data_IF_648396710678
#
_entry.id   IF_648396710678
#
_cell.length_a   1.000
_cell.length_b   1.000
_cell.length_c   1.000
_cell.angle_alpha   90.00
_cell.angle_beta   90.00
_cell.angle_gamma   90.00
#
_symmetry.space_group_name_H-M   'P 1'
#
loop_
_entity.id
_entity.type
_entity.pdbx_description
1 polymer ?
#
# COMPACT_ATOMS: atom_id res chain seq x y z
N UNK A 1 -19.77 -0.79 43.35
CA UNK A 1 -20.12 0.02 42.25
C UNK A 1 -19.01 0.76 40.94
N UNK A 2 -17.95 1.10 41.08
CA UNK A 2 -16.65 1.58 40.17
C UNK A 2 -16.48 0.69 39.32
N UNK A 3 -17.18 -0.86 39.41
CA UNK A 3 -16.31 -2.42 38.22
C UNK A 3 -17.58 -1.80 37.48
N UNK A 4 -19.14 -2.17 37.85
CA UNK A 4 -19.25 -2.36 36.50
C UNK A 4 -19.61 -1.25 35.45
N UNK A 5 -19.47 0.02 36.12
CA UNK A 5 -19.75 1.52 35.12
C UNK A 5 -18.01 1.49 34.14
N UNK A 6 -17.09 0.72 34.44
CA UNK A 6 -16.11 0.42 33.52
C UNK A 6 -15.93 -0.92 32.75
N UNK A 7 -16.85 -2.37 33.74
CA UNK A 7 -17.32 -3.05 32.51
C UNK A 7 -18.36 -2.66 31.18
N UNK A 8 -19.31 -1.64 31.51
CA UNK A 8 -20.25 -1.09 30.78
C UNK A 8 -19.20 -0.11 29.58
N UNK A 9 -18.37 0.56 30.14
CA UNK A 9 -17.14 1.47 29.37
C UNK A 9 -16.74 0.16 28.12
N UNK A 10 -16.23 -0.69 28.67
CA UNK A 10 -15.23 -1.75 28.36
C UNK A 10 -15.90 -2.03 26.89
N UNK A 11 -17.31 -2.72 26.91
CA UNK A 11 -17.73 -3.02 25.95
C UNK A 11 -18.37 -2.31 25.23
N UNK A 12 -18.84 -0.90 25.24
CA UNK A 12 -18.79 -0.07 24.69
C UNK A 12 -17.70 -0.20 23.51
N UNK A 13 -16.29 0.40 24.26
CA UNK A 13 -15.04 0.70 23.51
C UNK A 13 -14.93 -1.05 22.59
N UNK A 14 -15.26 -2.37 22.94
CA UNK A 14 -15.08 -3.49 22.09
C UNK A 14 -16.18 -3.36 21.21
N UNK A 15 -17.16 -3.01 21.01
CA UNK A 15 -18.39 -2.54 20.30
C UNK A 15 -17.93 -1.47 19.26
N UNK A 16 -17.31 -0.67 19.70
CA UNK A 16 -17.22 0.49 18.86
C UNK A 16 -15.77 -0.10 17.87
N UNK A 17 -14.89 -0.58 18.41
CA UNK A 17 -13.53 -1.17 17.56
C UNK A 17 -14.05 -2.49 16.98
N UNK A 18 -14.84 -3.28 16.80
CA UNK A 18 -15.27 -4.12 16.25
C UNK A 18 -16.22 -3.83 15.10
N UNK A 19 -16.67 -2.08 14.97
CA UNK A 19 -17.46 -1.63 13.89
C UNK A 19 -16.14 -0.95 13.49
N UNK A 20 -15.36 -0.59 13.52
CA UNK A 20 -13.99 0.12 13.17
C UNK A 20 -12.79 -1.32 12.52
N UNK A 21 -13.44 -2.26 12.68
CA UNK A 21 -12.68 -3.34 12.18
C UNK A 21 -13.17 -3.65 11.16
N UNK A 22 -15.10 -4.02 11.03
CA UNK A 22 -15.91 -3.80 9.65
C UNK A 22 -15.72 -2.90 9.00
N UNK A 23 -15.82 -1.96 9.46
CA UNK A 23 -15.38 -0.83 8.53
C UNK A 23 -13.98 -0.57 8.04
N UNK A 24 -13.04 -1.21 8.42
CA UNK A 24 -11.29 -0.91 7.73
C UNK A 24 -11.53 -2.77 6.71
N UNK A 25 -12.37 -3.69 7.15
CA UNK A 25 -12.59 -4.65 6.19
C UNK A 25 -13.76 -4.44 4.96
N UNK A 26 -14.26 -3.18 5.33
CA UNK A 26 -15.23 -2.62 4.07
C UNK A 26 -14.35 -1.31 3.40
N UNK A 27 -13.24 -1.09 3.93
CA UNK A 27 -12.54 -0.04 3.13
C UNK A 27 -11.96 -0.36 2.03
N UNK A 28 -12.23 -0.07 0.89
CA UNK A 28 -12.05 -0.78 -0.44
C UNK A 28 -10.55 -0.91 -0.82
N UNK A 29 -10.64 -2.46 -0.17
CA UNK A 29 -9.33 -3.38 0.29
C UNK A 29 -8.86 -3.32 -1.49
N UNK A 30 -8.44 -2.46 -2.17
CA UNK A 30 -8.47 -2.05 -3.43
C UNK A 30 -9.15 -3.56 -4.42
N UNK A 31 -10.38 -3.60 -4.52
CA UNK A 31 -11.07 -4.43 -5.42
C UNK A 31 -10.60 -4.57 -6.85
N UNK A 32 -9.77 -3.67 -7.03
CA UNK A 32 -9.15 -3.79 -8.87
C UNK A 32 -8.06 -4.75 -9.12
N UNK A 33 -7.54 -5.23 -7.54
CA UNK A 33 -6.10 -6.24 -7.92
C UNK A 33 -6.44 -7.30 -8.13
N UNK A 34 -8.00 -7.73 -8.90
CA UNK A 34 -8.49 -9.36 -8.76
C UNK A 34 -7.75 -9.96 -9.57
N UNK A 35 -6.44 -10.27 -9.75
CA UNK A 35 -5.49 -11.01 -10.52
C UNK A 35 -5.28 -12.21 -9.69
N UNK A 36 -6.00 -13.56 -10.46
CA UNK A 36 -5.53 -15.00 -9.36
C UNK A 36 -4.17 -14.96 -9.12
N UNK A 37 -3.21 -14.27 -9.83
CA UNK A 37 -1.50 -14.39 -9.64
C UNK A 37 -1.25 -14.02 -8.71
N UNK A 38 -1.95 -12.44 -8.08
CA UNK A 38 -1.29 -12.23 -6.41
C UNK A 38 -1.48 -12.41 -5.42
N UNK A 39 -0.67 -12.92 -4.94
CA UNK A 39 -0.48 -13.37 -3.40
C UNK A 39 -1.39 -12.19 -2.37
N UNK A 40 -1.59 -12.30 -1.00
CA UNK A 40 -2.43 -11.54 -0.26
C UNK A 40 -0.97 -10.21 0.07
N UNK A 41 -0.02 -10.95 0.51
CA UNK A 41 1.05 -9.79 0.89
C UNK A 41 1.51 -9.00 -0.77
N UNK A 42 1.28 -9.56 -1.67
CA UNK A 42 1.27 -8.67 -2.92
C UNK A 42 0.31 -7.52 -3.10
N UNK A 43 -1.01 -7.80 -2.75
CA UNK A 43 -2.32 -6.68 -2.83
C UNK A 43 -1.85 -5.70 -1.75
N UNK A 44 -0.90 -6.25 -0.36
CA UNK A 44 -0.87 -5.32 1.32
C UNK A 44 0.43 -4.14 -0.12
N UNK A 45 0.97 -4.40 -0.42
CA UNK A 45 2.17 -4.03 -1.04
C UNK A 45 1.70 -2.79 -2.10
N UNK A 46 0.41 -3.63 -2.68
CA UNK A 46 -0.36 -2.51 -3.70
C UNK A 46 -0.99 -1.54 -3.11
N UNK A 47 -1.78 -2.19 -1.82
CA UNK A 47 -2.61 -1.26 -1.51
C UNK A 47 -1.40 -0.44 -0.08
N UNK A 48 -0.59 -0.28 0.16
CA UNK A 48 0.77 0.76 0.58
C UNK A 48 0.67 1.76 -0.48
N UNK A 49 1.05 1.61 -1.77
CA UNK A 49 1.51 2.15 -3.18
C UNK A 49 0.58 3.43 -3.15
N UNK A 50 -1.09 2.36 -3.31
CA UNK A 50 -2.28 3.30 -3.51
C UNK A 50 -2.15 4.32 -2.68
N UNK A 51 -2.24 3.90 -1.45
CA UNK A 51 -1.95 5.01 -0.33
C UNK A 51 -1.03 6.24 -0.66
N UNK A 52 -0.05 6.31 -0.96
CA UNK A 52 1.29 6.62 -1.32
C UNK A 52 0.86 7.31 -2.52
N UNK A 53 0.26 7.30 -3.24
CA UNK A 53 0.10 7.91 -4.70
C UNK A 53 1.09 8.19 -5.47
N UNK A 54 1.09 9.62 -5.99
CA UNK A 54 2.52 10.08 -6.18
C UNK A 54 3.36 10.43 -6.08
N UNK A 55 3.40 10.13 -4.41
CA UNK A 55 4.86 10.06 -3.70
C UNK A 55 5.62 9.06 -3.52
N UNK A 56 5.15 7.92 -4.26
CA UNK A 56 5.37 6.17 -4.27
C UNK A 56 6.03 5.75 -2.65
N UNK A 57 6.59 4.70 -2.59
CA UNK A 57 7.30 4.62 -1.80
C UNK A 57 8.91 4.11 -1.80
N UNK A 58 9.58 3.86 -0.85
CA UNK A 58 10.76 3.17 -0.83
C UNK A 58 10.72 1.81 -0.28
N UNK A 59 10.93 0.42 -0.81
CA UNK A 59 11.20 -0.75 0.07
C UNK A 59 11.05 -1.26 1.75
N UNK A 60 12.33 -0.28 2.42
CA UNK A 60 11.83 0.30 3.70
C UNK A 60 10.54 0.71 4.08
N UNK A 61 10.28 2.12 3.67
CA UNK A 61 9.10 2.32 3.85
C UNK A 61 7.69 1.52 4.12
N UNK A 62 7.60 0.52 2.41
CA UNK A 62 6.66 -0.70 2.32
C UNK A 62 6.69 -1.16 3.30
N UNK A 63 8.05 -2.15 3.78
CA UNK A 63 8.47 -2.82 4.98
C UNK A 63 7.77 -2.56 6.38
N UNK A 64 8.08 -1.55 6.52
CA UNK A 64 7.76 -0.57 7.75
C UNK A 64 6.09 -1.03 8.42
N UNK A 65 5.24 -0.19 7.06
CA UNK A 65 4.18 -0.10 6.34
C UNK A 65 3.92 -1.17 6.66
N UNK A 66 3.85 -2.69 6.30
CA UNK A 66 3.79 -4.06 6.58
C UNK A 66 4.11 -4.61 7.94
N UNK A 67 4.69 -4.07 8.65
CA UNK A 67 5.08 -4.73 9.85
C UNK A 67 5.79 -5.80 10.07
N UNK A 68 7.26 -5.17 8.93
CA UNK A 68 8.31 -6.31 9.10
C UNK A 68 9.16 -6.21 10.87
N UNK A 69 9.51 -7.00 11.39
CA UNK A 69 10.31 -6.78 12.25
C UNK A 69 11.65 -5.97 12.01
N UNK A 70 12.42 -6.49 10.90
CA UNK A 70 13.76 -5.64 10.45
C UNK A 70 13.14 -5.04 8.48
N UNK A 71 12.59 -3.62 8.50
CA UNK A 71 12.44 -3.34 7.65
C UNK A 71 14.18 -2.97 6.50
N UNK A 72 14.90 -2.40 7.36
CA UNK A 72 16.13 -2.02 6.79
C UNK A 72 16.56 -3.35 6.27
N UNK A 73 16.92 -4.56 6.58
CA UNK A 73 17.57 -5.76 6.15
C UNK A 73 16.90 -6.68 5.30
N UNK A 74 15.86 -7.83 6.14
CA UNK A 74 15.42 -8.72 5.71
C UNK A 74 13.94 -8.34 5.38
N UNK A 75 13.41 -7.37 5.56
CA UNK A 75 11.82 -6.50 5.22
C UNK A 75 11.85 -6.18 3.97
N UNK A 76 13.02 -5.22 3.69
CA UNK A 76 12.74 -4.42 2.57
C UNK A 76 13.35 -5.19 1.06
N UNK A 77 14.26 -6.27 1.51
CA UNK A 77 14.71 -7.65 0.50
C UNK A 77 13.52 -8.34 -0.12
N UNK A 78 12.79 -8.80 0.98
CA UNK A 78 11.46 -9.46 0.86
C UNK A 78 10.24 -8.56 -0.10
N UNK A 79 10.55 -7.23 -0.11
CA UNK A 79 9.43 -6.16 -0.63
C UNK A 79 10.35 -6.13 -2.12
N UNK A 80 11.49 -5.98 -2.04
CA UNK A 80 12.01 -5.59 -3.79
C UNK A 80 11.72 -6.54 -3.82
N UNK A 81 11.71 -8.04 -3.75
CA UNK A 81 11.37 -9.52 -4.65
C UNK A 81 10.22 -9.43 -5.06
N UNK A 82 9.22 -9.16 -4.19
CA UNK A 82 7.91 -8.72 -4.21
C UNK A 82 7.26 -7.60 -5.52
N UNK A 83 7.64 -6.84 -5.42
CA UNK A 83 7.51 -5.55 -6.29
C UNK A 83 7.71 -6.07 -7.55
N UNK A 84 9.35 -6.71 -7.73
CA UNK A 84 9.67 -7.16 -9.05
C UNK A 84 8.96 -8.29 -9.81
N UNK A 85 7.84 -9.01 -9.01
CA UNK A 85 6.96 -10.35 -9.38
C UNK A 85 5.95 -9.81 -9.51
N UNK A 86 5.68 -8.27 -9.08
CA UNK A 86 4.34 -7.74 -8.84
C UNK A 86 4.37 -7.13 -10.53
N UNK A 87 5.35 -6.13 -10.88
CA UNK A 87 5.64 -5.81 -11.92
C UNK A 87 5.49 -6.22 -13.08
N UNK A 88 5.81 -7.81 -13.11
CA UNK A 88 6.42 -9.32 -14.36
C UNK A 88 4.63 -9.35 -14.43
N UNK A 89 3.92 -9.38 -13.37
CA UNK A 89 2.40 -10.07 -13.48
C UNK A 89 1.79 -8.44 -14.01
N UNK A 90 2.04 -7.11 -13.46
CA UNK A 90 1.04 -6.17 -14.05
C UNK A 90 1.66 -6.08 -15.54
N UNK A 91 2.90 -6.04 -16.00
CA UNK A 91 3.63 -5.95 -17.18
C UNK A 91 2.54 -6.68 -18.36
N UNK A 92 2.23 -7.97 -18.14
CA UNK A 92 1.68 -8.72 -18.73
C UNK A 92 -0.06 -8.68 -19.15
N UNK A 93 -0.72 -8.37 -17.86
CA UNK A 93 -1.61 -7.43 -17.97
C UNK A 93 -1.95 -6.30 -17.98
N UNK A 94 -3.26 -5.83 -19.95
CA UNK A 94 -3.46 -4.47 -20.40
C UNK A 94 -4.58 -4.07 -19.16
N UNK A 95 -4.41 -2.81 -18.96
CA UNK A 95 -5.23 -2.16 -18.39
C UNK A 95 -5.54 -2.43 -17.29
N UNK A 96 -4.88 -3.04 -16.07
CA UNK A 96 -4.30 -2.67 -14.92
C UNK A 96 -3.40 -1.57 -14.21
N UNK A 97 -3.26 -1.51 -13.29
CA UNK A 97 -2.34 -0.63 -12.53
C UNK A 97 -1.07 -1.26 -12.62
N UNK A 98 -0.15 -0.53 -12.91
CA UNK A 98 1.58 -1.35 -13.07
C UNK A 98 2.25 -0.36 -11.79
N UNK A 99 2.72 -1.41 -11.28
CA UNK A 99 4.48 -1.11 -10.47
C UNK A 99 5.38 -0.58 -11.03
N UNK A 100 5.99 0.21 -10.89
CA UNK A 100 6.46 0.93 -11.62
C UNK A 100 8.10 1.32 -10.68
N UNK A 101 9.26 1.83 -10.59
CA UNK A 101 10.46 2.42 -10.33
C UNK A 101 10.84 3.56 -10.81
N UNK A 102 11.09 4.90 -9.79
CA UNK A 102 11.61 6.14 -10.55
C UNK A 102 12.27 6.37 -9.36
N UNK A 103 13.58 7.08 -9.16
CA UNK A 103 14.82 7.34 -7.76
C UNK A 103 14.63 6.48 -6.52
N UNK A 104 14.64 5.28 -7.11
CA UNK A 104 14.50 4.00 -5.94
C UNK A 104 13.55 4.36 -4.80
N UNK A 105 11.92 4.90 -5.90
CA UNK A 105 10.71 4.46 -5.16
C UNK A 105 9.86 4.27 -5.99
N UNK A 106 8.78 3.58 -5.14
CA UNK A 106 7.72 2.80 -6.19
C UNK A 106 6.21 3.48 -6.24
N UNK A 107 5.88 3.11 -7.21
CA UNK A 107 5.08 3.83 -7.66
C UNK A 107 3.61 2.81 -8.23
N UNK A 108 2.64 3.12 -8.34
CA UNK A 108 1.45 2.41 -8.82
C UNK A 108 0.53 3.24 -9.60
N UNK A 109 1.08 2.83 -10.99
CA UNK A 109 0.76 3.24 -12.04
C UNK A 109 -0.60 3.30 -12.82
N UNK A 110 -1.70 4.20 -12.61
CA UNK A 110 -3.31 3.39 -13.45
C UNK A 110 -3.41 3.87 -14.13
N UNK A 111 -2.89 4.54 -15.04
CA UNK A 111 -2.67 5.01 -16.51
C UNK A 111 -1.53 4.55 -17.61
N UNK A 112 -1.99 3.39 -18.25
CA UNK A 112 -0.92 3.43 -19.57
C UNK A 112 -0.21 4.42 -20.25
N UNK A 113 -0.21 5.88 -19.84
CA UNK A 113 0.14 6.68 -20.80
C UNK A 113 -0.21 8.25 -19.57
N UNK A 114 -0.25 8.16 -18.65
CA UNK A 114 -0.30 10.04 -17.66
C UNK A 114 0.89 9.83 -17.05
N UNK A 115 2.11 10.17 -17.77
CA UNK A 115 2.70 10.84 -16.81
C UNK A 115 3.08 12.08 -16.54
N UNK A 116 2.46 12.71 -15.79
CA UNK A 116 2.61 14.04 -14.89
C UNK A 116 3.93 14.07 -14.57
N UNK A 117 5.31 14.04 -14.68
CA UNK A 117 6.40 14.66 -13.75
C UNK A 117 5.88 16.17 -13.79
N UNK A 118 6.10 16.42 -12.76
CA UNK A 118 5.73 17.66 -12.23
C UNK A 118 7.39 18.38 -12.98
N UNK A 119 6.85 19.14 -13.96
CA UNK A 119 8.46 20.07 -14.18
C UNK A 119 8.57 21.10 -13.94
N UNK A 120 8.86 21.03 -12.21
CA UNK A 120 9.60 21.85 -11.38
C UNK A 120 11.26 21.69 -11.09
N UNK A 121 11.81 21.65 -12.42
CA UNK A 121 13.26 22.14 -13.03
C UNK A 121 13.35 22.53 -14.32
N UNK A 122 12.25 22.59 -14.65
CA UNK A 122 12.58 23.83 -15.60
C UNK A 122 12.44 25.46 -16.16
N UNK A 123 12.19 25.64 -14.65
CA UNK A 123 12.37 27.29 -13.99
C UNK A 123 14.09 28.10 -13.98
N UNK A 124 15.02 27.42 -14.77
CA UNK A 124 16.44 27.38 -14.30
C UNK A 124 17.39 28.13 -15.37
N UNK A 125 16.93 28.13 -16.27
CA UNK A 125 17.52 28.64 -18.14
C UNK A 125 17.00 29.32 -18.56
N UNK A 126 16.72 30.79 -18.21
CA UNK A 126 16.55 32.06 -18.96
C UNK A 126 17.47 32.79 -18.46
#
# INVERSE_FOLDING_TARGET
MRTVQNDRKIKLIEKRLKRIEEMIDLLPTVTSFDLKQLELIDKKILNVLHVKGTDGATTTEIADNLGYEDPEGSGRVTVYRRLKRIERVTSRAKGLPFVITESRRWFLNFDDYDFRIKDDVLEKIE
#
